data_IF_924221462303
#
_entry.id   IF_924221462303
#
_cell.length_a   1.000
_cell.length_b   1.000
_cell.length_c   1.000
_cell.angle_alpha   90.00
_cell.angle_beta   90.00
_cell.angle_gamma   90.00
#
_symmetry.space_group_name_H-M   'P 1'
#
loop_
_entity.id
_entity.type
_entity.pdbx_description
1 polymer ?
#
# COMPACT_ATOMS: atom_id res chain seq x y z
N UNK A 1 -0.44 4.31 17.59
CA UNK A 1 -1.58 3.95 17.04
C UNK A 1 -0.65 2.42 16.02
N UNK A 2 -1.30 1.09 16.44
CA UNK A 2 -1.18 0.46 15.02
C UNK A 2 -2.54 0.03 14.13
N UNK A 3 -2.48 0.37 13.57
CA UNK A 3 -3.76 -0.28 12.02
C UNK A 3 -3.71 -1.43 11.68
N UNK A 4 -5.07 -1.45 11.67
CA UNK A 4 -5.45 -3.05 11.00
C UNK A 4 -4.90 -3.31 9.20
N UNK A 5 -4.50 -4.53 9.31
CA UNK A 5 -4.40 -5.11 7.81
C UNK A 5 -5.84 -5.49 7.61
N UNK A 6 -6.68 -4.63 6.62
CA UNK A 6 -7.58 -5.01 6.18
C UNK A 6 -7.66 -5.22 4.57
N UNK A 7 -8.47 -6.03 4.25
CA UNK A 7 -8.80 -6.92 2.84
C UNK A 7 -10.27 -6.44 2.73
N UNK A 8 -10.41 -6.15 1.36
CA UNK A 8 -11.62 -5.66 0.93
C UNK A 8 -12.08 -5.83 -1.12
N UNK A 9 -12.26 -7.60 -1.18
CA UNK A 9 -12.75 -7.29 -2.55
C UNK A 9 -13.98 -6.53 -3.14
N UNK A 10 -13.84 -6.63 -4.57
CA UNK A 10 -14.53 -5.54 -5.00
C UNK A 10 -14.96 -4.15 -4.79
N UNK A 11 -13.94 -3.92 -4.43
CA UNK A 11 -13.81 -2.09 -3.38
C UNK A 11 -14.50 -0.97 -4.52
N UNK A 12 -14.10 -0.78 -5.86
CA UNK A 12 -14.34 -0.05 -6.62
C UNK A 12 -15.19 -0.71 -7.21
N UNK A 13 -16.69 0.22 -7.27
CA UNK A 13 -17.90 -0.31 -7.88
C UNK A 13 -17.81 -0.52 -9.85
N UNK A 14 -16.99 0.31 -9.73
CA UNK A 14 -16.87 0.32 -11.73
C UNK A 14 -14.78 0.33 -11.72
N UNK A 15 -14.13 -0.75 -11.44
CA UNK A 15 -12.52 -0.73 -11.36
C UNK A 15 -12.40 -0.41 -12.70
N UNK A 16 -13.00 -0.81 -14.07
CA UNK A 16 -12.49 -0.79 -14.95
C UNK A 16 -12.64 0.84 -16.15
N UNK A 17 -13.23 1.63 -15.34
CA UNK A 17 -13.24 3.14 -15.34
C UNK A 17 -12.45 3.77 -14.57
N UNK A 18 -11.54 3.24 -13.81
CA UNK A 18 -10.10 3.35 -12.85
C UNK A 18 -8.85 2.71 -13.42
N UNK A 19 -9.11 2.15 -14.59
CA UNK A 19 -8.12 1.21 -15.30
C UNK A 19 -8.33 2.22 -16.52
N UNK A 20 -9.22 2.36 -17.06
CA UNK A 20 -8.72 3.63 -18.04
C UNK A 20 -8.28 4.62 -17.74
N UNK A 21 -9.09 5.48 -16.62
CA UNK A 21 -8.26 6.61 -16.17
C UNK A 21 -7.13 6.44 -16.14
N UNK A 22 -6.36 5.37 -15.73
CA UNK A 22 -4.78 4.85 -15.32
C UNK A 22 -4.09 5.44 -16.69
N UNK A 23 -4.73 5.17 -17.34
CA UNK A 23 -3.94 5.16 -19.16
C UNK A 23 -4.00 6.63 -19.10
N UNK A 24 -4.59 7.71 -18.91
CA UNK A 24 -4.30 9.21 -19.18
C UNK A 24 -3.11 9.71 -18.47
N UNK A 25 -2.82 8.88 -17.36
CA UNK A 25 -1.34 9.57 -16.90
C UNK A 25 -0.04 9.42 -17.62
N UNK A 26 0.69 10.14 -17.77
CA UNK A 26 1.88 9.95 -17.80
C UNK A 26 2.46 9.47 -16.74
N UNK A 27 3.43 8.05 -17.29
CA UNK A 27 4.53 7.68 -16.14
C UNK A 27 5.90 7.65 -16.33
N UNK A 28 6.75 7.61 -15.09
CA UNK A 28 8.12 7.94 -15.00
C UNK A 28 8.71 7.03 -14.21
N UNK A 29 9.94 6.32 -14.55
CA UNK A 29 10.97 6.43 -13.07
C UNK A 29 11.24 6.85 -11.71
N UNK A 30 11.42 6.34 -11.24
CA UNK A 30 12.26 7.04 -9.58
C UNK A 30 13.53 7.54 -10.37
N UNK A 31 13.62 8.85 -9.69
CA UNK A 31 14.63 9.13 -10.07
C UNK A 31 16.45 8.60 -9.20
N UNK A 32 15.55 8.34 -8.19
CA UNK A 32 16.59 7.31 -7.50
C UNK A 32 16.49 5.80 -7.17
N UNK A 33 15.66 5.14 -7.86
CA UNK A 33 15.34 3.59 -8.01
C UNK A 33 14.59 3.38 -6.82
N UNK A 34 13.66 4.22 -6.09
CA UNK A 34 13.26 4.06 -4.48
C UNK A 34 11.66 3.13 -4.55
N UNK A 35 10.84 2.85 -6.01
CA UNK A 35 10.19 2.36 -5.92
C UNK A 35 10.61 1.35 -7.55
N UNK A 36 9.52 0.14 -7.03
CA UNK A 36 9.51 -0.58 -8.53
C UNK A 36 9.13 -0.30 -9.54
N UNK A 37 9.50 -0.20 -11.32
CA UNK A 37 9.02 0.01 -11.83
C UNK A 37 8.29 1.67 -12.16
N UNK A 38 7.39 1.99 -12.50
CA UNK A 38 7.28 3.64 -12.97
C UNK A 38 5.82 3.59 -12.20
N UNK A 39 5.86 5.32 -11.74
CA UNK A 39 4.68 5.52 -11.26
C UNK A 39 4.07 6.76 -11.95
N UNK A 40 2.68 7.01 -11.65
CA UNK A 40 2.00 8.27 -12.31
C UNK A 40 2.55 10.09 -11.37
N UNK A 41 2.46 10.69 -12.04
CA UNK A 41 2.67 12.11 -10.89
C UNK A 41 1.59 12.08 -9.79
N UNK A 42 1.22 12.42 -8.83
CA UNK A 42 0.53 12.39 -7.49
C UNK A 42 -0.80 12.59 -8.24
N UNK A 43 -1.78 11.72 -7.95
CA UNK A 43 -3.56 11.83 -8.95
C UNK A 43 -4.00 13.27 -7.97
N UNK A 44 -3.57 13.58 -6.86
CA UNK A 44 -4.23 15.07 -6.63
C UNK A 44 -3.90 16.77 -7.76
N UNK A 45 -2.18 16.15 -8.16
CA UNK A 45 -2.15 16.86 -9.01
C UNK A 45 -2.67 17.32 -10.10
N UNK A 46 -3.08 16.09 -10.85
CA UNK A 46 -3.78 15.76 -12.05
C UNK A 46 -5.06 16.09 -12.40
N UNK A 47 -5.83 14.95 -11.43
CA UNK A 47 -7.30 14.19 -10.78
C UNK A 47 -7.37 14.77 -9.83
N UNK A 48 -7.69 16.01 -9.27
CA UNK A 48 -8.53 16.11 -8.13
C UNK A 48 -9.86 15.46 -7.62
N UNK A 49 -9.79 15.38 -8.02
CA UNK A 49 -11.99 15.22 -7.92
C UNK A 49 -11.17 12.85 -7.65
N UNK A 50 -11.01 12.63 -8.57
CA UNK A 50 -10.40 10.87 -8.55
C UNK A 50 -9.47 11.22 -7.37
N UNK A 51 -8.88 11.72 -6.49
CA UNK A 51 -8.12 11.89 -5.21
C UNK A 51 -8.78 11.55 -4.46
N UNK A 52 -9.66 12.69 -4.21
CA UNK A 52 -10.66 13.19 -2.90
C UNK A 52 -11.84 11.92 -3.05
N UNK A 53 -12.50 11.87 -3.86
CA UNK A 53 -13.34 10.68 -4.13
C UNK A 53 -12.56 8.97 -3.39
N UNK A 54 -11.66 8.91 -4.28
CA UNK A 54 -11.44 7.74 -4.05
C UNK A 54 -10.23 7.68 -2.51
N UNK A 55 -9.86 8.25 -2.34
CA UNK A 55 -8.90 8.28 -1.09
C UNK A 55 -10.21 8.42 0.61
N UNK A 56 -11.11 9.37 0.48
CA UNK A 56 -12.50 9.39 0.79
C UNK A 56 -12.96 8.01 1.49
N UNK A 57 -13.40 7.09 -0.08
CA UNK A 57 -13.24 5.46 0.19
C UNK A 57 -13.00 4.68 0.62
N UNK A 58 -11.55 4.65 0.65
CA UNK A 58 -10.44 4.19 1.05
C UNK A 58 -10.70 4.34 2.69
N UNK A 59 -10.67 5.45 2.76
CA UNK A 59 -11.02 6.27 4.71
C UNK A 59 -12.12 5.85 5.01
N UNK A 60 -13.17 5.60 4.21
CA UNK A 60 -14.54 4.87 4.44
C UNK A 60 -14.48 3.46 5.13
N UNK A 61 -13.49 2.80 4.95
CA UNK A 61 -13.76 1.20 5.34
C UNK A 61 -12.69 1.29 6.75
N UNK A 62 -12.36 2.60 7.14
CA UNK A 62 -11.81 2.65 8.43
C UNK A 62 -12.71 3.33 9.54
N UNK A 63 -13.21 4.14 8.74
CA UNK A 63 -14.29 5.41 9.36
C UNK A 63 -15.69 5.60 8.78
N UNK A 64 -16.70 4.42 8.60
CA UNK A 64 -17.58 4.33 7.87
C UNK A 64 -18.79 5.32 8.16
N UNK A 65 -18.86 5.46 9.44
CA UNK A 65 -20.00 7.18 10.22
C UNK A 65 -18.88 8.17 10.21
N UNK A 66 -18.29 8.04 10.06
CA UNK A 66 -17.27 10.07 10.14
C UNK A 66 -16.53 10.41 9.05
N UNK A 67 -16.70 9.19 7.79
CA UNK A 67 -15.26 9.65 6.75
C UNK A 67 -15.37 11.45 6.50
N UNK A 68 -16.37 12.04 6.35
CA UNK A 68 -16.97 13.47 6.23
C UNK A 68 -16.39 14.57 7.44
N UNK A 69 -15.88 14.11 8.40
CA UNK A 69 -15.34 14.35 9.65
C UNK A 69 -13.65 14.65 10.02
N UNK A 70 -13.42 14.09 9.08
CA UNK A 70 -11.64 13.87 8.60
C UNK A 70 -10.94 14.88 7.93
N UNK A 71 -10.35 15.10 8.93
CA UNK A 71 -9.25 15.89 8.23
C UNK A 71 -7.51 14.60 7.69
N UNK A 72 -7.01 15.00 6.66
CA UNK A 72 -5.97 13.80 6.25
C UNK A 72 -5.45 14.29 5.35
N UNK A 73 -3.77 13.72 5.48
CA UNK A 73 -2.89 14.41 4.56
C UNK A 73 -2.87 13.02 3.60
N UNK A 74 -2.50 12.81 2.16
CA UNK A 74 -2.19 11.36 1.73
C UNK A 74 -1.86 12.22 -0.01
N UNK A 75 -0.91 11.46 0.00
CA UNK A 75 -0.19 11.18 -1.24
C UNK A 75 -0.68 9.69 -2.11
N UNK A 76 -0.92 9.77 -3.55
CA UNK A 76 -1.64 8.80 -4.09
C UNK A 76 -1.18 8.69 -5.31
N UNK A 77 -1.14 7.34 -6.05
CA UNK A 77 0.04 7.12 -7.15
C UNK A 77 -1.11 5.95 -7.78
N UNK A 78 -0.86 5.96 -9.24
CA UNK A 78 -1.04 5.14 -10.11
C UNK A 78 0.46 3.93 -10.31
N UNK A 79 0.26 2.58 -9.81
CA UNK A 79 2.03 2.47 -10.23
C UNK A 79 2.14 1.17 -11.16
N UNK A 80 3.17 1.52 -12.00
CA UNK A 80 2.66 0.01 -12.95
C UNK A 80 4.46 -0.94 -12.82
N UNK A 81 4.60 -2.00 -12.39
CA UNK A 81 5.42 -2.78 -12.31
C UNK A 81 5.76 -3.77 -12.87
N UNK A 82 6.42 -3.77 -14.20
CA UNK A 82 6.81 -4.75 -14.81
C UNK A 82 7.17 -6.44 -13.97
N UNK A 83 6.92 -7.16 -14.61
CA UNK A 83 6.95 -8.61 -13.94
C UNK A 83 8.69 -9.53 -14.15
N UNK A 84 9.39 -8.40 -14.82
CA UNK A 84 10.94 -8.90 -14.98
C UNK A 84 11.43 -8.08 -13.88
N UNK A 85 11.03 -6.84 -12.98
CA UNK A 85 11.78 -6.39 -12.63
C UNK A 85 13.01 -7.04 -11.38
N UNK A 86 11.71 -8.01 -10.43
CA UNK A 86 11.99 -8.45 -9.43
C UNK A 86 12.30 -10.47 -9.71
N UNK A 87 11.96 -11.05 -10.24
CA UNK A 87 12.26 -12.09 -10.63
C UNK A 87 11.46 -13.17 -8.90
N UNK A 88 10.33 -12.42 -8.17
CA UNK A 88 9.55 -12.91 -7.27
C UNK A 88 9.14 -11.86 -6.15
N UNK A 89 10.31 -11.60 -4.91
CA UNK A 89 9.74 -11.22 -3.80
C UNK A 89 10.72 -9.93 -3.94
N UNK A 90 9.68 -8.42 -3.46
CA UNK A 90 10.62 -6.94 -3.61
C UNK A 90 11.50 -6.87 -2.28
N UNK A 91 11.82 -5.49 -2.61
CA UNK A 91 12.42 -5.43 -1.04
C UNK A 91 11.75 -5.42 0.14
N UNK A 92 11.73 -5.84 1.26
CA UNK A 92 11.22 -5.77 2.13
C UNK A 92 11.71 -4.57 3.31
N UNK A 93 10.51 -3.74 3.22
CA UNK A 93 10.74 -2.39 4.19
C UNK A 93 9.04 -2.54 4.80
N UNK A 94 9.68 -0.68 5.48
CA UNK A 94 8.19 0.01 6.18
C UNK A 94 8.38 1.16 5.97
N UNK A 95 6.58 1.75 5.39
CA UNK A 95 6.84 3.12 5.48
C UNK A 95 6.77 3.67 6.31
N UNK A 96 7.32 4.25 6.83
CA UNK A 96 7.84 4.70 8.21
C UNK A 96 7.26 6.24 8.48
N UNK A 97 7.36 6.81 7.36
CA UNK A 97 6.65 8.49 7.51
C UNK A 97 5.12 8.71 7.04
N UNK A 98 4.41 7.37 7.16
CA UNK A 98 3.04 7.48 6.65
C UNK A 98 2.39 6.18 7.91
N UNK A 99 0.99 6.87 8.39
CA UNK A 99 0.07 5.75 9.29
C UNK A 99 -0.22 4.59 9.03
N UNK A 100 -0.50 4.56 7.68
CA UNK A 100 -0.85 3.64 7.07
C UNK A 100 -0.61 3.66 5.25
N UNK A 101 -0.67 2.39 4.85
CA UNK A 101 -0.72 2.47 3.39
C UNK A 101 -1.46 1.36 3.18
N UNK A 102 -2.24 1.81 1.77
CA UNK A 102 -3.01 1.29 1.10
C UNK A 102 -2.76 0.67 -0.14
N UNK A 103 -3.44 -0.34 -0.97
CA UNK A 103 -2.95 -0.85 -2.16
C UNK A 103 -4.23 -1.49 -2.89
N UNK A 104 -4.85 -0.56 -3.60
CA UNK A 104 -5.87 -1.27 -4.72
C UNK A 104 -5.29 -2.00 -5.92
N UNK A 105 -5.25 -3.50 -6.12
CA UNK A 105 -4.81 -4.13 -7.49
C UNK A 105 -5.56 -3.85 -8.41
N UNK A 106 -5.37 -3.04 -9.85
CA UNK A 106 -6.03 -2.86 -10.48
C UNK A 106 -5.86 -3.68 -11.88
N UNK A 107 -5.09 -4.95 -12.36
CA UNK A 107 -4.63 -5.83 -12.69
C UNK A 107 -4.82 -7.45 -12.39
N UNK A 108 -5.18 -8.14 -12.83
CA UNK A 108 -5.50 -9.67 -12.44
C UNK A 108 -4.26 -10.87 -12.97
N UNK A 109 -3.33 -10.29 -11.43
CA UNK A 109 -2.21 -11.28 -11.03
C UNK A 109 -2.26 -12.26 -9.91
N UNK A 110 -3.31 -13.33 -9.57
CA UNK A 110 -3.27 -13.95 -8.77
C UNK A 110 -2.25 -14.19 -7.85
N UNK A 111 -1.12 -14.72 -8.74
CA UNK A 111 -0.04 -15.19 -7.74
C UNK A 111 1.03 -14.24 -7.14
N UNK A 112 0.55 -13.06 -7.42
CA UNK A 112 1.66 -11.57 -7.14
C UNK A 112 0.75 -11.11 -5.80
N UNK A 113 0.97 -9.93 -5.33
CA UNK A 113 0.29 -9.27 -4.17
C UNK A 113 1.71 -8.78 -3.59
N UNK A 114 1.19 -8.26 -2.11
CA UNK A 114 1.99 -7.95 -0.69
C UNK A 114 2.26 -8.88 0.19
N UNK A 115 3.27 -9.01 0.55
CA UNK A 115 3.32 -9.83 1.66
C UNK A 115 3.92 -9.18 3.15
N UNK A 116 3.21 -9.66 4.38
CA UNK A 116 3.87 -9.02 5.66
C UNK A 116 4.53 -9.98 6.20
N UNK A 117 5.61 -9.00 6.47
CA UNK A 117 6.59 -9.75 7.45
C UNK A 117 6.83 -9.52 8.79
N UNK A 118 7.55 -10.29 9.79
CA UNK A 118 8.14 -10.27 10.94
C UNK A 118 9.60 -10.49 10.94
N UNK A 119 10.53 -8.59 11.37
CA UNK A 119 11.99 -9.39 11.42
C UNK A 119 12.26 -9.95 12.58
N UNK A 120 13.56 -11.03 12.26
CA UNK A 120 13.68 -12.04 13.45
C UNK A 120 14.89 -11.26 14.28
N UNK A 121 15.23 -10.47 13.84
CA UNK A 121 16.28 -9.67 14.68
C UNK A 121 16.08 -8.70 15.50
N UNK A 122 15.84 -8.09 16.32
CA UNK A 122 15.39 -7.11 17.19
C UNK A 122 16.59 -6.07 16.90
N UNK A 123 17.57 -6.52 17.66
CA UNK A 123 18.97 -5.71 17.42
C UNK A 123 19.50 -4.94 15.95
N UNK A 124 19.03 -5.33 14.93
CA UNK A 124 19.42 -4.52 13.76
C UNK A 124 18.13 -3.82 13.45
N UNK A 125 17.95 -3.21 12.69
CA UNK A 125 17.31 -2.10 11.98
C UNK A 125 17.45 -2.27 10.67
N UNK A 126 17.20 -3.39 9.70
CA UNK A 126 17.70 -3.56 8.03
C UNK A 126 17.14 -3.03 7.34
N UNK A 127 16.30 -1.86 7.96
CA UNK A 127 16.29 -1.10 6.94
C UNK A 127 16.80 0.68 7.21
N UNK A 128 17.84 0.54 6.74
CA UNK A 128 18.60 1.89 5.90
C UNK A 128 17.92 1.87 5.15
N UNK A 129 16.90 2.90 4.48
CA UNK A 129 16.27 3.63 3.30
C UNK A 129 17.37 3.97 2.69
N UNK A 130 18.48 4.30 3.17
CA UNK A 130 19.93 5.03 2.45
C UNK A 130 20.57 3.68 1.93
N UNK A 131 20.31 2.60 2.96
CA UNK A 131 21.66 1.31 1.97
C UNK A 131 20.88 0.88 0.80
N UNK A 132 19.49 1.11 0.75
CA UNK A 132 18.56 0.28 -0.35
C UNK A 132 18.61 1.22 -1.33
N UNK A 133 18.44 2.68 -1.53
CA UNK A 133 18.58 4.06 -2.32
C UNK A 133 20.02 3.37 -2.55
N UNK A 134 21.08 3.50 -2.17
CA UNK A 134 22.22 3.16 -2.52
C UNK A 134 22.27 2.09 -3.54
N UNK A 135 21.66 1.25 -3.19
CA UNK A 135 21.83 -0.39 -3.95
C UNK A 135 21.23 -0.20 -5.52
N UNK A 136 19.98 0.47 -4.82
CA UNK A 136 19.41 0.30 -6.46
C UNK A 136 19.96 1.74 -7.42
N UNK A 137 20.56 2.42 -6.81
CA UNK A 137 21.73 3.67 -8.03
C UNK A 137 22.79 2.92 -8.33
N UNK A 138 23.33 2.00 -7.48
CA UNK A 138 24.46 1.71 -8.06
C UNK A 138 25.10 0.52 -8.62
N UNK A 139 24.05 -0.25 -9.29
CA UNK A 139 24.02 -1.69 -9.44
C UNK A 139 23.33 -1.63 -10.80
N UNK A 140 23.78 -1.51 -11.96
CA UNK A 140 23.62 -1.99 -13.56
C UNK A 140 23.27 -3.64 -13.60
N UNK A 141 24.16 -3.97 -12.39
CA UNK A 141 23.88 -5.80 -12.35
C UNK A 141 22.85 -6.41 -12.00
N UNK A 142 21.76 -6.83 -12.67
CA UNK A 142 20.17 -7.22 -11.83
C UNK A 142 20.60 -8.79 -11.14
N UNK A 143 21.95 -9.55 -11.66
CA UNK A 143 21.59 -10.70 -10.52
C UNK A 143 22.49 -10.60 -9.36
N UNK A 144 23.17 -9.25 -9.37
CA UNK A 144 24.29 -8.83 -8.30
C UNK A 144 22.91 -8.20 -7.24
N UNK A 145 22.29 -7.49 -7.59
CA UNK A 145 21.24 -6.63 -6.83
C UNK A 145 19.84 -8.00 -6.23
N UNK A 146 19.54 -9.07 -7.16
CA UNK A 146 18.85 -10.33 -7.32
C UNK A 146 19.36 -10.91 -5.86
N UNK A 147 20.68 -11.01 -5.91
CA UNK A 147 21.62 -11.67 -4.58
C UNK A 147 21.47 -11.31 -3.00
N UNK A 148 21.76 -9.97 -3.19
CA UNK A 148 22.20 -8.91 -1.97
C UNK A 148 20.46 -8.27 -1.61
N UNK A 149 19.35 -8.64 -2.45
CA UNK A 149 18.06 -8.08 -2.08
C UNK A 149 17.63 -9.61 -1.29
N UNK A 150 18.03 -10.45 -1.96
CA UNK A 150 17.72 -11.74 -0.90
C UNK A 150 18.49 -11.91 0.15
N UNK A 151 19.88 -11.52 0.12
CA UNK A 151 20.60 -11.82 1.62
C UNK A 151 20.11 -10.45 2.48
N UNK A 152 19.08 -9.64 1.91
CA UNK A 152 18.89 -8.83 2.77
C UNK A 152 17.14 -9.07 3.62
N UNK A 153 16.26 -9.36 2.81
CA UNK A 153 15.27 -10.30 2.96
C UNK A 153 15.57 -11.20 3.51
N UNK A 154 16.56 -12.26 4.48
CA UNK A 154 16.58 -13.25 5.07
C UNK A 154 16.56 -12.72 6.60
N UNK A 155 16.66 -12.00 7.02
CA UNK A 155 16.36 -11.36 8.14
C UNK A 155 14.89 -11.26 8.72
N UNK A 156 14.03 -11.36 7.76
CA UNK A 156 12.37 -11.74 7.76
C UNK A 156 11.61 -12.72 7.36
N UNK A 157 10.85 -13.31 8.55
CA UNK A 157 9.90 -13.92 8.36
C UNK A 157 8.56 -13.86 7.81
N UNK A 158 8.15 -14.27 6.73
CA UNK A 158 6.88 -14.22 6.40
C UNK A 158 6.02 -14.63 6.85
N UNK A 159 4.77 -13.78 7.26
CA UNK A 159 3.41 -14.14 8.01
C UNK A 159 2.26 -14.02 7.59
N UNK A 160 2.29 -13.17 6.48
CA UNK A 160 1.01 -12.62 5.36
C UNK A 160 1.03 -13.00 4.10
N UNK A 161 0.23 -13.17 3.39
CA UNK A 161 0.31 -13.29 1.90
C UNK A 161 -1.10 -12.50 1.49
N UNK A 162 -1.04 -11.73 1.26
CA UNK A 162 -2.26 -10.61 0.63
C UNK A 162 -1.98 -10.91 -1.44
N UNK A 163 -2.82 -11.25 -1.70
CA UNK A 163 -2.76 -11.94 -3.41
C UNK A 163 -3.50 -10.82 -4.14
N UNK A 164 -2.76 -9.87 -5.00
CA UNK A 164 -3.75 -9.17 -5.86
C UNK A 164 -4.76 -9.48 -7.09
N UNK A 165 -5.83 -9.99 -6.31
CA UNK A 165 -7.01 -10.10 -7.03
C UNK A 165 -7.80 -9.09 -7.73
N UNK A 166 -8.37 -8.65 -8.76
CA UNK A 166 -8.49 -7.49 -9.25
C UNK A 166 -9.28 -7.07 -8.61
N UNK A 167 -9.32 -5.75 -8.55
CA UNK A 167 -10.61 -4.34 -7.91
C UNK A 167 -10.08 -4.80 -5.81
N UNK A 168 -9.16 -5.79 -5.74
CA UNK A 168 -9.31 -5.66 -4.35
C UNK A 168 -8.49 -4.75 -3.44
N UNK A 169 -8.88 -3.92 -2.16
CA UNK A 169 -8.34 -3.22 -1.18
C UNK A 169 -7.10 -3.96 -0.47
N UNK A 170 -6.29 -4.09 -0.46
CA UNK A 170 -5.47 -4.24 0.86
C UNK A 170 -5.19 -2.78 1.84
N UNK A 171 -4.95 -2.43 2.77
CA UNK A 171 -4.75 -1.84 3.77
C UNK A 171 -3.63 -2.19 5.15
N UNK A 172 -2.72 -1.58 5.54
CA UNK A 172 -1.79 -1.70 6.49
C UNK A 172 -1.14 -1.20 7.12
N UNK A 173 -0.59 -0.94 8.28
CA UNK A 173 0.29 -0.41 8.82
C UNK A 173 1.27 0.34 8.47
N UNK A 174 2.15 1.35 8.08
CA UNK A 174 3.12 2.01 7.45
C UNK A 174 4.18 1.54 8.38
N UNK A 175 4.51 1.17 9.32
CA UNK A 175 5.06 0.24 10.34
C UNK A 175 5.78 -1.28 10.16
N UNK A 176 4.50 -1.69 9.56
CA UNK A 176 4.39 -2.98 9.15
C UNK A 176 5.55 -3.39 8.31
N UNK A 177 6.40 -4.38 8.51
CA UNK A 177 7.10 -4.95 7.41
C UNK A 177 6.48 -5.37 6.28
N UNK A 178 6.59 -5.19 4.82
CA UNK A 178 6.03 -5.43 3.64
C UNK A 178 7.18 -5.55 2.63
N UNK A 179 6.29 -6.20 1.84
CA UNK A 179 7.34 -6.17 0.31
C UNK A 179 6.39 -6.66 -0.53
N UNK A 180 6.43 -6.78 -1.72
CA UNK A 180 5.56 -6.92 -2.74
C UNK A 180 6.11 -8.35 -3.47
N UNK A 181 5.22 -9.01 -3.31
CA UNK A 181 5.34 -10.32 -4.28
C UNK A 181 4.83 -10.47 -6.00
N UNK A 182 6.23 -10.41 -6.61
CA UNK A 182 5.73 -10.53 -8.29
C UNK A 182 5.69 -12.05 -8.55
N UNK A 183 5.37 -13.09 -8.26
CA UNK A 183 4.84 -14.26 -8.88
C UNK A 183 4.16 -14.27 -9.78
N UNK A 184 4.48 -14.18 -11.06
CA UNK A 184 3.44 -14.56 -12.19
C UNK A 184 4.00 -14.86 -13.12
N UNK A 185 3.34 -15.96 -14.09
CA UNK A 185 3.88 -16.44 -15.43
C UNK A 185 3.63 -15.74 -16.45
N UNK A 186 2.78 -14.46 -16.39
CA UNK A 186 2.38 -13.56 -17.39
C UNK A 186 3.70 -12.67 -17.50
N UNK A 187 3.36 -11.96 -18.65
CA UNK A 187 4.69 -11.06 -18.55
C UNK A 187 4.08 -9.74 -18.53
N UNK A 188 2.84 -9.46 -18.26
CA UNK A 188 1.86 -8.39 -18.38
C UNK A 188 2.23 -7.51 -16.87
N UNK A 189 2.60 -6.51 -16.95
CA UNK A 189 2.46 -5.06 -15.81
C UNK A 189 1.39 -5.18 -14.78
N UNK A 190 1.82 -5.50 -13.63
CA UNK A 190 1.10 -5.14 -12.07
C UNK A 190 0.57 -4.19 -12.41
N UNK A 191 -0.70 -3.62 -12.62
CA UNK A 191 -1.06 -1.90 -12.16
C UNK A 191 -1.86 -2.20 -10.85
N UNK A 192 -1.32 -1.28 -9.98
CA UNK A 192 -2.18 -0.63 -8.58
C UNK A 192 -1.88 0.50 -8.65
N UNK A 193 -3.03 0.97 -7.91
CA UNK A 193 -3.12 2.16 -7.22
C UNK A 193 -2.82 2.01 -5.68
N UNK A 194 -1.96 3.22 -5.62
CA UNK A 194 -1.48 2.82 -4.37
C UNK A 194 -1.32 4.22 -3.48
N UNK A 195 -1.78 4.20 -2.22
CA UNK A 195 -2.32 5.89 -1.36
C UNK A 195 -1.25 5.33 -0.25
N UNK A 196 -0.53 6.84 -0.07
CA UNK A 196 -0.21 6.43 1.52
C UNK A 196 -0.85 7.84 2.41
N UNK A 197 -1.00 7.36 3.57
CA UNK A 197 -1.78 8.04 4.55
C UNK A 197 -1.24 8.84 5.41
N UNK A 198 -1.20 9.78 6.28
CA UNK A 198 -0.71 10.88 7.38
C UNK A 198 -1.38 11.63 7.91
N UNK A 199 -1.11 12.00 9.18
CA UNK A 199 -1.76 12.57 9.92
C UNK A 199 -3.67 13.05 9.48
N UNK A 200 -4.46 11.59 10.25
CA UNK A 200 -5.70 11.33 9.90
C UNK A 200 -6.51 11.96 11.47
N UNK A 201 -6.90 13.13 11.03
CA UNK A 201 -7.58 13.72 12.35
C UNK A 201 -9.48 13.49 12.46
N UNK A 202 -9.63 13.73 13.71
CA UNK A 202 -11.72 14.18 13.65
C UNK A 202 -11.06 15.64 13.50
N UNK A 203 -12.27 16.41 12.43
CA UNK A 203 -12.38 17.89 12.68
C UNK A 203 -13.43 18.46 14.18
N UNK A 204 -14.12 17.68 14.76
CA UNK A 204 -15.08 17.63 15.86
C UNK A 204 -14.24 16.39 17.09
N UNK A 205 -14.37 17.29 17.92
CA UNK A 205 -13.86 16.62 19.55
C UNK A 205 -15.05 15.90 19.58
N UNK A 206 -15.51 14.44 19.23
CA UNK A 206 -16.33 13.74 19.45
C UNK A 206 -16.88 13.70 21.01
N UNK A 207 -17.45 14.51 21.58
CA UNK A 207 -17.49 14.61 22.73
C UNK A 207 -18.55 13.48 22.93
N UNK A 208 -17.70 12.91 24.00
CA UNK A 208 -18.47 11.43 24.46
C UNK A 208 -19.78 11.75 25.51
N UNK A 209 -20.00 13.26 25.52
CA UNK A 209 -21.23 13.16 26.62
C UNK A 209 -23.21 13.24 25.42
N UNK A 210 -22.80 13.12 24.32
CA UNK A 210 -23.31 13.59 23.67
C UNK A 210 -24.60 11.76 23.05
N UNK A 211 -23.73 10.97 23.04
CA UNK A 211 -23.88 9.29 22.97
C UNK A 211 -24.53 8.69 23.89
N UNK A 212 -25.52 8.85 24.51
CA UNK A 212 -26.49 8.05 25.12
C UNK A 212 -26.75 6.88 24.52
N UNK A 213 -25.90 5.86 24.28
CA UNK A 213 -26.62 4.60 24.18
C UNK A 213 -27.31 4.21 25.33
N UNK A 214 -28.31 3.60 25.03
CA UNK A 214 -29.09 2.70 26.34
C UNK A 214 -28.42 1.77 25.98
N UNK A 215 -27.75 1.47 27.46
CA UNK A 215 -26.98 -0.11 27.64
C UNK A 215 -28.39 -1.16 27.84
N UNK A 216 -28.40 -1.97 26.51
CA UNK A 216 -29.49 -3.00 26.82
C UNK A 216 -29.31 -4.09 27.82
N UNK A 217 -29.76 -3.46 28.40
CA UNK A 217 -30.08 -4.41 30.24
C UNK A 217 -30.27 -6.22 29.52
N UNK A 218 -29.07 -6.62 29.81
CA UNK A 218 -29.23 -8.19 29.85
C UNK A 218 -29.93 -8.62 30.60
N UNK A 219 -31.22 -9.25 30.36
CA UNK A 219 -31.67 -10.34 30.80
C UNK A 219 -31.26 -11.32 31.45
N UNK A 220 -30.54 -11.80 32.54
CA UNK A 220 -30.15 -12.96 32.92
C UNK A 220 -31.14 -13.86 32.67
N UNK A 221 -30.47 -14.87 31.82
CA UNK A 221 -31.64 -16.27 31.68
C UNK A 221 -30.96 -17.52 32.90
#
# INVERSE_FOLDING_TARGET
MQWPTLIVDDFFNDPHEIVKLSKTFKYAKAVDDTWPGTRSPPTHTVHKKFFLWSTEKILSVLYPMHVHGLKWHAVQYFQRVPYTIYGGEGWIHRDQDWEFTSIVYLSDHPESGTCLYKNTDYRVDPDSEEERRRFNRDLTDFKRQEKYRKKANNKFNKKVELFSNFNRLVLFDGWQWHGSKNSGKNKEERLTLVTFFKKITFFQKLVAEDVKYPIPTMRRI
#
